data_IF_562998596213
#
_entry.id   IF_562998596213
#
_cell.length_a   1.000
_cell.length_b   1.000
_cell.length_c   1.000
_cell.angle_alpha   90.00
_cell.angle_beta   90.00
_cell.angle_gamma   90.00
#
_symmetry.space_group_name_H-M   'P 1'
#
loop_
_entity.id
_entity.type
_entity.pdbx_description
1 polymer ?
#
# COMPACT_ATOMS: atom_id res chain seq x y z
N UNK A 1 4.91 3.41 8.07
CA UNK A 1 4.17 4.79 8.15
C UNK A 1 4.26 5.73 9.27
N UNK A 2 5.68 6.44 9.40
CA UNK A 2 5.89 7.24 10.41
C UNK A 2 5.05 8.82 10.36
N UNK A 3 4.04 8.97 11.25
CA UNK A 3 3.73 10.44 11.49
C UNK A 3 4.63 11.99 12.42
N UNK A 4 4.84 12.80 11.60
CA UNK A 4 5.59 13.74 12.27
C UNK A 4 4.71 14.53 12.85
N UNK A 5 5.40 14.69 14.15
CA UNK A 5 4.60 15.24 15.61
C UNK A 5 4.17 17.17 15.27
N UNK A 6 3.32 17.22 15.03
CA UNK A 6 2.95 18.53 15.29
C UNK A 6 1.94 19.04 14.15
N UNK A 7 0.63 18.50 14.40
CA UNK A 7 -0.51 19.48 13.95
C UNK A 7 -1.33 18.66 14.24
N UNK A 8 -2.63 18.91 14.93
CA UNK A 8 -3.97 18.47 15.16
C UNK A 8 -4.17 17.10 15.74
N UNK A 9 -4.94 16.79 16.95
CA UNK A 9 -5.05 15.46 17.38
C UNK A 9 -6.06 15.33 16.15
N UNK A 10 -5.61 13.84 15.44
CA UNK A 10 -6.13 13.28 14.60
C UNK A 10 -7.75 12.98 15.18
N UNK A 11 -8.34 13.23 13.15
CA UNK A 11 -9.63 13.50 13.27
C UNK A 11 -10.53 12.09 13.10
N UNK A 12 -9.19 10.89 12.78
CA UNK A 12 -9.82 9.76 12.52
C UNK A 12 -10.16 9.22 14.26
N UNK A 13 -9.51 9.93 15.10
CA UNK A 13 -9.66 9.20 16.47
C UNK A 13 -10.98 10.01 17.36
N UNK A 14 -11.60 10.95 16.41
CA UNK A 14 -12.49 12.14 17.61
C UNK A 14 -14.43 11.03 18.13
N UNK A 15 -14.06 9.62 17.19
CA UNK A 15 -15.02 8.79 17.28
C UNK A 15 -14.49 7.62 18.92
N UNK A 16 -13.32 7.58 18.79
CA UNK A 16 -13.34 6.98 19.14
C UNK A 16 -13.93 6.85 20.81
N UNK A 17 -14.68 6.08 21.47
CA UNK A 17 -14.99 5.95 23.22
C UNK A 17 -14.24 5.28 24.06
N UNK A 18 -13.29 6.60 24.89
CA UNK A 18 -12.57 6.05 25.91
C UNK A 18 -13.11 4.59 26.81
N UNK A 19 -12.87 3.42 26.94
CA UNK A 19 -13.13 2.29 27.56
C UNK A 19 -13.98 1.61 27.16
N UNK A 20 -14.21 1.65 25.76
CA UNK A 20 -15.40 0.71 25.00
C UNK A 20 -14.35 -0.11 23.94
N UNK A 21 -13.02 0.64 23.89
CA UNK A 21 -12.03 -0.38 22.52
C UNK A 21 -10.66 0.03 23.17
N UNK A 22 -10.12 -1.12 23.23
CA UNK A 22 -8.35 -1.38 23.31
C UNK A 22 -7.71 -0.82 22.22
N UNK A 23 -6.91 0.28 22.57
CA UNK A 23 -6.38 0.61 21.19
C UNK A 23 -4.95 0.22 21.09
N UNK A 24 -4.64 -1.11 20.21
CA UNK A 24 -3.50 -2.13 20.25
C UNK A 24 -2.49 -1.30 18.82
N UNK A 25 -1.77 -0.72 19.10
CA UNK A 25 -0.88 0.17 18.36
C UNK A 25 0.14 -1.11 17.68
N UNK A 26 0.04 -1.62 17.12
CA UNK A 26 0.82 -2.76 16.69
C UNK A 26 1.88 -2.00 14.55
N UNK A 27 2.85 -1.99 14.80
CA UNK A 27 3.65 -2.02 13.84
C UNK A 27 2.78 -2.61 12.65
N UNK A 28 2.95 -2.05 11.38
CA UNK A 28 2.79 -2.46 10.25
C UNK A 28 3.33 -3.53 9.80
N UNK A 29 4.27 -3.44 10.01
CA UNK A 29 5.14 -5.30 10.15
C UNK A 29 4.26 -5.89 10.72
N UNK A 30 4.24 -5.80 12.10
CA UNK A 30 4.05 -6.91 13.01
C UNK A 30 2.15 -7.12 12.56
N UNK A 31 1.43 -6.34 12.42
CA UNK A 31 0.23 -6.66 11.65
C UNK A 31 -0.04 -7.48 10.91
N UNK A 32 0.73 -6.88 9.44
CA UNK A 32 0.98 -7.95 8.39
C UNK A 32 1.87 -9.16 8.14
N UNK A 33 2.45 -9.43 9.60
CA UNK A 33 3.45 -10.55 9.89
C UNK A 33 4.42 -10.35 8.68
N UNK A 34 5.30 -8.76 8.32
CA UNK A 34 6.21 -8.66 7.46
C UNK A 34 7.36 -8.50 8.33
N UNK A 35 8.40 -10.24 8.16
CA UNK A 35 9.54 -9.89 8.57
C UNK A 35 11.00 -9.07 8.26
N UNK A 36 11.43 -8.44 8.93
CA UNK A 36 12.99 -7.74 7.74
C UNK A 36 13.52 -8.80 6.44
N UNK A 37 13.19 -10.20 6.68
CA UNK A 37 13.78 -10.50 5.54
C UNK A 37 13.12 -10.79 4.48
N UNK A 38 11.78 -10.40 4.78
CA UNK A 38 10.37 -10.43 4.03
C UNK A 38 10.71 -8.87 3.06
N UNK A 39 11.70 -7.97 3.57
CA UNK A 39 11.41 -6.77 2.55
C UNK A 39 13.16 -6.95 1.58
N UNK A 40 13.10 -6.37 0.42
CA UNK A 40 14.11 -5.60 -0.41
C UNK A 40 14.86 -4.42 -0.18
N UNK A 41 15.11 -3.89 0.68
CA UNK A 41 15.39 -2.50 1.02
C UNK A 41 16.20 -2.00 -0.33
N UNK A 42 17.07 -2.36 -1.23
CA UNK A 42 17.99 -1.99 -2.03
C UNK A 42 16.75 -1.95 -3.66
N UNK A 43 15.20 -2.05 -3.52
CA UNK A 43 14.18 -1.67 -4.00
C UNK A 43 13.50 -0.53 -3.70
N UNK A 44 13.64 -0.12 -2.55
CA UNK A 44 12.78 1.33 -1.79
C UNK A 44 12.83 2.22 -2.38
N UNK A 45 11.96 3.01 -2.46
CA UNK A 45 11.93 4.16 -3.58
C UNK A 45 11.14 5.34 -2.85
N UNK A 46 12.17 7.21 -2.86
CA UNK A 46 11.33 8.03 -2.33
C UNK A 46 10.70 8.62 -3.53
N UNK A 47 9.45 9.07 -3.51
CA UNK A 47 8.66 9.54 -4.28
C UNK A 47 8.18 10.71 -3.81
N UNK A 48 9.28 11.21 -2.79
CA UNK A 48 9.39 12.98 -2.75
C UNK A 48 9.92 13.60 -3.44
N UNK A 49 11.31 12.78 -4.58
CA UNK A 49 11.86 13.08 -4.88
C UNK A 49 11.72 14.02 -5.76
N UNK A 50 12.25 15.44 -6.20
CA UNK A 50 11.61 16.66 -7.25
C UNK A 50 12.07 16.26 -8.57
N UNK A 51 11.56 16.48 -9.53
CA UNK A 51 11.47 15.89 -10.99
C UNK A 51 10.95 14.56 -11.50
N UNK A 52 10.64 13.80 -10.65
CA UNK A 52 9.75 12.55 -11.17
C UNK A 52 8.33 13.08 -12.29
N UNK A 53 8.24 11.87 -13.36
CA UNK A 53 7.73 12.36 -13.88
C UNK A 53 5.78 11.72 -13.17
N UNK A 54 4.98 12.93 -13.56
CA UNK A 54 3.51 12.54 -13.02
C UNK A 54 3.22 11.02 -13.50
N UNK A 55 3.46 10.56 -14.42
CA UNK A 55 2.93 9.38 -15.23
C UNK A 55 4.52 8.54 -15.94
N UNK A 56 4.24 7.03 -15.82
CA UNK A 56 4.78 6.31 -16.82
C UNK A 56 3.99 5.44 -17.29
N UNK A 57 4.18 4.39 -18.07
CA UNK A 57 4.19 3.27 -19.05
C UNK A 57 4.39 1.82 -18.10
N UNK A 58 3.24 1.08 -17.53
CA UNK A 58 3.37 -0.24 -16.97
C UNK A 58 2.33 -1.17 -17.69
N UNK A 59 2.93 -2.62 -18.42
CA UNK A 59 2.49 -3.48 -19.14
C UNK A 59 1.44 -2.59 -20.02
N UNK A 60 2.02 -2.08 -20.90
CA UNK A 60 1.40 -1.39 -21.77
C UNK A 60 0.29 0.07 -21.26
N UNK A 61 0.15 0.10 -19.99
CA UNK A 61 -1.30 1.01 -19.56
C UNK A 61 -0.55 2.02 -18.89
N UNK A 62 -0.48 3.60 -18.89
CA UNK A 62 -0.96 4.54 -17.68
C UNK A 62 -0.35 4.20 -16.78
N UNK A 63 0.80 5.05 -15.48
CA UNK A 63 0.59 4.66 -14.47
C UNK A 63 1.09 5.89 -13.96
N UNK A 64 0.28 6.23 -12.84
CA UNK A 64 0.27 7.46 -11.86
C UNK A 64 1.41 7.03 -10.86
N UNK A 65 2.24 8.04 -10.79
CA UNK A 65 3.45 8.11 -9.65
C UNK A 65 2.50 8.32 -8.55
N UNK A 66 2.95 7.37 -7.11
CA UNK A 66 2.88 7.74 -5.66
C UNK A 66 3.49 8.79 -5.32
N UNK A 67 3.62 10.41 -6.09
CA UNK A 67 4.05 11.43 -5.63
C UNK A 67 3.71 11.71 -3.86
N UNK A 68 4.83 12.07 -3.41
CA UNK A 68 5.27 12.19 -1.64
C UNK A 68 4.80 10.60 -1.06
N UNK A 69 4.90 9.57 -1.62
CA UNK A 69 5.14 8.51 -0.93
C UNK A 69 6.73 7.85 -0.59
N UNK A 70 6.63 7.38 0.28
CA UNK A 70 7.82 6.18 0.69
C UNK A 70 7.42 4.90 0.15
N UNK A 71 8.29 4.21 -0.51
CA UNK A 71 7.65 3.04 -1.15
C UNK A 71 8.82 1.88 -0.42
N UNK A 72 8.45 0.85 0.45
CA UNK A 72 9.15 -0.03 1.12
C UNK A 72 8.95 -1.36 0.01
N UNK A 73 10.02 -1.98 -0.61
CA UNK A 73 9.92 -3.03 -1.34
C UNK A 73 9.71 -4.34 -0.48
N UNK A 74 9.34 -5.39 -0.97
CA UNK A 74 9.23 -6.63 -0.75
C UNK A 74 9.73 -7.79 -1.58
N UNK A 75 10.41 -8.90 -0.54
CA UNK A 75 11.30 -9.49 -1.54
C UNK A 75 9.92 -10.78 -2.23
N UNK A 76 9.92 -10.75 -3.31
CA UNK A 76 8.86 -11.44 -4.10
C UNK A 76 9.21 -11.90 -5.24
N UNK A 77 10.70 -11.80 -5.69
CA UNK A 77 10.92 -12.25 -6.86
C UNK A 77 10.97 -13.98 -6.68
N UNK A 78 10.90 -14.71 -7.23
CA UNK A 78 10.92 -16.38 -7.31
C UNK A 78 10.37 -16.60 -6.29
N UNK A 79 9.14 -16.47 -5.69
CA UNK A 79 7.97 -16.75 -4.87
C UNK A 79 6.92 -17.01 -5.05
N UNK A 80 6.37 -16.57 -6.56
CA UNK A 80 5.13 -16.23 -7.25
C UNK A 80 5.06 -16.52 -8.58
N UNK A 81 4.23 -17.82 -9.05
CA UNK A 81 4.02 -17.89 -10.68
C UNK A 81 5.41 -18.48 -11.22
N UNK A 82 5.45 -18.95 -12.17
CA UNK A 82 6.98 -19.44 -12.86
C UNK A 82 7.84 -18.87 -13.18
N UNK A 83 7.75 -17.15 -13.53
CA UNK A 83 8.42 -16.48 -14.25
C UNK A 83 8.25 -15.48 -12.72
N UNK A 84 9.25 -14.06 -12.96
CA UNK A 84 9.36 -12.72 -12.53
C UNK A 84 8.78 -11.72 -13.54
N UNK A 85 8.39 -12.24 -14.84
CA UNK A 85 8.01 -11.07 -15.81
C UNK A 85 6.87 -10.02 -15.09
N UNK A 86 5.56 -10.73 -14.72
CA UNK A 86 4.88 -9.90 -14.17
C UNK A 86 5.02 -9.31 -12.85
N UNK A 87 6.47 -8.76 -12.66
CA UNK A 87 6.74 -7.81 -11.79
C UNK A 87 7.28 -6.60 -12.09
N UNK A 88 7.69 -7.00 -13.51
CA UNK A 88 9.06 -5.83 -14.08
C UNK A 88 8.71 -4.23 -13.84
N UNK A 89 9.16 -3.70 -14.30
CA UNK A 89 8.97 -2.50 -13.94
C UNK A 89 9.69 -1.60 -15.58
N UNK A 90 9.94 -1.98 -16.67
CA UNK A 90 10.71 -1.78 -17.66
C UNK A 90 9.28 -1.38 -18.67
N UNK A 91 7.72 -1.56 -18.65
CA UNK A 91 6.83 -1.80 -19.49
C UNK A 91 7.09 -2.78 -20.50
N UNK A 92 7.95 -4.09 -20.24
CA UNK A 92 8.30 -5.01 -21.46
C UNK A 92 7.10 -5.95 -21.15
N UNK A 93 7.09 -6.65 -22.42
CA UNK A 93 5.90 -7.53 -22.83
C UNK A 93 6.07 -8.93 -21.13
N UNK A 94 5.04 -9.42 -21.12
CA UNK A 94 4.91 -10.16 -19.93
C UNK A 94 4.80 -9.22 -18.68
N UNK A 95 4.72 -8.15 -18.66
CA UNK A 95 4.88 -7.34 -17.12
C UNK A 95 3.32 -6.79 -17.15
N UNK A 96 2.70 -6.99 -15.88
CA UNK A 96 1.62 -6.79 -15.53
C UNK A 96 1.05 -5.32 -15.27
N UNK A 97 0.47 -4.78 -15.45
CA UNK A 97 -0.18 -3.56 -15.55
C UNK A 97 -0.86 -3.24 -13.56
N UNK A 98 -0.18 -2.37 -13.24
CA UNK A 98 -0.23 -2.49 -11.51
C UNK A 98 -0.83 -0.52 -11.27
N UNK A 99 -2.35 -1.28 -10.40
CA UNK A 99 -2.76 0.45 -10.22
C UNK A 99 -2.75 0.30 -8.59
N UNK A 100 -2.91 1.63 -7.89
CA UNK A 100 -3.10 2.28 -6.72
C UNK A 100 -4.48 2.49 -6.60
N UNK A 101 -4.66 1.85 -5.06
CA UNK A 101 -6.11 1.81 -5.20
C UNK A 101 -6.24 2.63 -3.62
N UNK A 102 -6.44 3.84 -3.46
CA UNK A 102 -6.68 4.48 -2.08
C UNK A 102 -8.08 3.84 -1.27
N UNK A 103 -7.49 3.78 -0.17
CA UNK A 103 -9.00 3.12 0.62
C UNK A 103 -9.00 3.41 2.14
N UNK A 104 -9.92 3.52 2.89
CA UNK A 104 -9.97 3.52 4.15
C UNK A 104 -9.30 2.22 5.04
N UNK A 105 -8.55 2.65 6.42
CA UNK A 105 -8.57 1.29 7.13
C UNK A 105 -9.36 0.40 7.06
N UNK A 106 -10.46 0.80 7.26
CA UNK A 106 -11.78 -0.16 7.67
C UNK A 106 -11.68 -1.01 6.92
N UNK A 107 -11.72 -0.46 6.10
CA UNK A 107 -11.49 -1.40 4.22
C UNK A 107 -11.00 -2.19 4.12
N UNK A 108 -9.65 -1.83 4.68
CA UNK A 108 -8.46 -3.29 5.08
C UNK A 108 -9.02 -4.96 5.07
N UNK A 109 -9.19 -5.22 5.87
CA UNK A 109 -9.46 -6.23 6.20
C UNK A 109 -10.98 -7.03 5.14
N UNK A 110 -11.84 -6.64 4.90
CA UNK A 110 -12.80 -6.47 3.97
C UNK A 110 -11.77 -7.10 2.55
N UNK A 111 -11.20 -6.16 2.21
CA UNK A 111 -10.06 -6.23 0.97
C UNK A 111 -9.54 -7.52 0.78
N UNK A 112 -8.85 -7.72 2.19
CA UNK A 112 -7.77 -8.66 2.11
C UNK A 112 -8.80 -10.17 2.45
N UNK A 113 -10.33 -10.46 2.31
CA UNK A 113 -10.45 -11.42 2.60
C UNK A 113 -11.52 -11.79 1.42
N UNK A 114 -12.15 -10.84 1.13
CA UNK A 114 -13.06 -10.41 -0.32
C UNK A 114 -12.42 -10.35 -1.18
N UNK A 115 -11.28 -9.26 -1.66
CA UNK A 115 -10.97 -8.73 -2.92
C UNK A 115 -11.31 -7.50 -3.01
N UNK A 116 -11.06 -6.72 -3.78
CA UNK A 116 -11.41 -5.39 -4.17
C UNK A 116 -12.99 -5.54 -4.95
N UNK A 117 -13.79 -5.32 -3.79
CA UNK A 117 -15.30 -4.80 -4.31
C UNK A 117 -15.90 -3.90 -4.99
N UNK A 118 -16.09 -3.59 -6.18
CA UNK A 118 -16.34 -2.16 -6.96
C UNK A 118 -17.27 -1.77 -6.27
N UNK A 119 -18.70 -2.23 -5.46
CA UNK A 119 -19.95 -2.01 -5.11
C UNK A 119 -20.16 -1.90 -3.43
N UNK A 120 -19.09 -2.17 -2.71
CA UNK A 120 -19.36 -2.51 -1.22
C UNK A 120 -19.73 -1.51 -0.94
N UNK A 121 -21.13 -1.38 -0.95
CA UNK A 121 -22.12 0.02 -0.10
C UNK A 121 -21.55 -0.60 1.11
N UNK A 122 -21.49 0.43 2.01
CA UNK A 122 -21.53 0.47 3.88
C UNK A 122 -23.08 0.24 3.95
N UNK A 123 -23.33 -1.27 4.44
CA UNK A 123 -24.82 -1.85 5.19
C UNK A 123 -24.50 -0.43 6.73
N UNK A 124 -25.04 0.38 6.72
CA UNK A 124 -25.15 1.06 7.79
C UNK A 124 -25.92 0.34 8.78
N UNK A 125 -24.90 0.84 10.51
CA UNK A 125 -25.23 0.58 11.50
C UNK A 125 -25.82 1.84 12.37
#
# INVERSE_FOLDING_TARGET
IYARSGFGTDTILQHVKPGEYECLWKSVLSYLQIRPSDLDPQFNFDYKTSGLPEKLTRGSYPYYLPLGWYRYALKVLDKYGNDNAWIGQVDAEGEWPVAFYGTHSDAVSSILQHGLLPNAVKSGG
#
